data_IF_449078352361
#
_entry.id   IF_449078352361
#
_cell.length_a   1.000
_cell.length_b   1.000
_cell.length_c   1.000
_cell.angle_alpha   90.00
_cell.angle_beta   90.00
_cell.angle_gamma   90.00
#
_symmetry.space_group_name_H-M   'P 1'
#
loop_
_entity.id
_entity.type
_entity.pdbx_description
1 polymer ?
#
# COMPACT_ATOMS: atom_id res chain seq x y z
N UNK A 1 20.11 -2.92 -26.17
CA UNK A 1 18.86 -3.32 -26.41
C UNK A 1 18.04 -2.22 -25.81
N UNK A 2 16.91 -1.39 -26.21
CA UNK A 2 16.13 -0.41 -25.45
C UNK A 2 15.88 0.05 -24.74
N UNK A 3 15.70 0.58 -23.36
CA UNK A 3 15.08 0.45 -22.40
C UNK A 3 13.65 0.93 -22.28
N UNK A 4 13.03 -0.07 -21.76
CA UNK A 4 11.46 0.26 -22.41
C UNK A 4 10.97 0.59 -20.64
N UNK A 5 11.30 0.02 -19.82
CA UNK A 5 10.89 0.04 -18.29
C UNK A 5 12.43 0.32 -17.68
N UNK A 6 11.82 1.40 -16.86
CA UNK A 6 12.81 2.19 -15.63
C UNK A 6 11.73 1.61 -14.40
N UNK A 7 12.49 0.90 -13.29
CA UNK A 7 12.08 0.44 -12.26
C UNK A 7 12.84 1.65 -11.46
N UNK A 8 11.73 2.36 -10.40
CA UNK A 8 12.14 3.30 -9.52
C UNK A 8 11.96 2.89 -8.25
N UNK A 9 13.08 2.96 -6.83
CA UNK A 9 12.98 2.88 -5.73
C UNK A 9 13.29 4.28 -5.00
N UNK A 10 12.58 4.60 -4.27
CA UNK A 10 13.04 5.50 -3.34
C UNK A 10 13.38 4.55 -1.61
N UNK A 11 14.95 5.38 -1.33
CA UNK A 11 15.18 4.92 0.03
C UNK A 11 16.11 5.86 0.66
N UNK A 12 15.69 5.36 2.19
CA UNK A 12 16.72 6.15 2.71
C UNK A 12 17.78 6.07 2.44
N UNK A 13 18.32 4.94 2.33
CA UNK A 13 19.92 4.13 2.81
C UNK A 13 19.62 2.82 2.05
N UNK A 14 20.51 2.78 0.40
CA UNK A 14 20.69 0.93 0.31
C UNK A 14 20.52 0.13 1.57
N UNK A 15 19.45 -1.01 1.05
CA UNK A 15 19.65 -1.79 2.49
C UNK A 15 20.14 -3.38 1.66
N UNK A 16 20.05 -4.51 2.32
CA UNK A 16 19.86 -5.47 2.20
C UNK A 16 18.51 -6.25 0.78
N UNK A 17 17.54 -5.41 1.24
CA UNK A 17 16.53 -6.19 0.27
C UNK A 17 17.19 -5.78 -1.44
N UNK A 18 17.50 -4.59 -1.23
CA UNK A 18 17.68 -4.25 -2.64
C UNK A 18 19.31 -4.84 -3.04
N UNK A 19 19.90 -5.52 -2.65
CA UNK A 19 20.93 -6.05 -2.74
C UNK A 19 20.64 -7.55 -2.96
N UNK A 20 20.42 -7.94 -1.95
CA UNK A 20 20.10 -9.55 -2.19
C UNK A 20 18.76 -9.86 -2.69
N UNK A 21 17.28 -9.16 -2.95
CA UNK A 21 16.19 -9.15 -3.22
C UNK A 21 15.92 -8.64 -4.75
N UNK A 22 16.18 -7.43 -4.77
CA UNK A 22 15.02 -6.99 -6.07
C UNK A 22 16.64 -6.86 -6.77
N UNK A 23 17.64 -6.50 -6.44
CA UNK A 23 18.63 -6.49 -7.90
C UNK A 23 18.47 -8.15 -8.65
N UNK A 24 18.41 -9.28 -8.00
CA UNK A 24 18.85 -10.57 -8.11
C UNK A 24 17.50 -10.94 -9.01
N UNK A 25 16.12 -10.77 -8.27
CA UNK A 25 15.04 -10.62 -8.61
C UNK A 25 14.74 -9.52 -10.76
N UNK A 26 15.30 -8.69 -10.64
CA UNK A 26 15.46 -7.79 -11.64
C UNK A 26 16.42 -8.79 -12.99
N UNK A 27 17.28 -8.91 -12.29
CA UNK A 27 18.19 -9.83 -13.31
C UNK A 27 17.60 -10.87 -13.93
N UNK A 28 16.47 -11.58 -13.00
CA UNK A 28 15.80 -12.87 -13.44
C UNK A 28 14.32 -12.57 -14.03
N UNK A 29 14.33 -11.23 -14.56
CA UNK A 29 12.99 -10.60 -15.72
C UNK A 29 13.27 -11.69 -16.69
N UNK A 30 11.89 -12.06 -17.00
CA UNK A 30 12.01 -12.54 -18.64
C UNK A 30 12.30 -11.26 -19.67
N UNK A 31 11.50 -10.25 -19.58
CA UNK A 31 11.82 -9.34 -19.96
C UNK A 31 13.07 -8.34 -19.86
N UNK A 32 13.77 -8.29 -20.82
CA UNK A 32 15.27 -7.33 -20.81
C UNK A 32 15.39 -6.23 -20.86
N UNK A 33 14.71 -5.39 -21.96
CA UNK A 33 14.30 -3.55 -21.76
C UNK A 33 14.37 -3.42 -20.58
N UNK A 34 14.89 -3.12 -19.38
CA UNK A 34 14.73 -2.86 -18.00
C UNK A 34 16.37 -1.99 -18.03
N UNK A 35 16.22 -0.72 -16.82
CA UNK A 35 17.11 -0.29 -16.06
C UNK A 35 16.55 -0.16 -14.58
N UNK A 36 17.42 -0.17 -13.39
CA UNK A 36 16.92 0.06 -12.57
C UNK A 36 17.57 1.53 -11.76
N UNK A 37 16.93 2.32 -10.94
CA UNK A 37 17.13 3.49 -10.51
C UNK A 37 16.43 3.49 -9.04
N UNK A 38 17.86 3.51 -8.43
CA UNK A 38 17.84 3.80 -6.58
C UNK A 38 17.99 5.07 -6.64
N UNK A 39 17.20 5.77 -5.47
CA UNK A 39 17.01 7.08 -5.08
C UNK A 39 17.48 7.15 -3.43
N UNK A 40 19.11 7.11 -3.26
CA UNK A 40 18.99 6.80 -1.27
C UNK A 40 19.47 8.43 -0.90
N UNK A 41 19.35 9.04 0.70
CA UNK A 41 19.42 10.40 0.92
C UNK A 41 20.58 10.86 0.60
N UNK A 42 21.49 9.79 0.39
CA UNK A 42 23.23 9.93 0.07
C UNK A 42 23.92 9.29 -0.53
N UNK A 43 24.97 9.43 -1.48
CA UNK A 43 25.80 8.57 -2.10
C UNK A 43 26.25 7.77 -0.93
N UNK A 44 26.07 6.20 -1.40
CA UNK A 44 27.01 5.20 -0.57
C UNK A 44 28.08 5.09 -0.65
N UNK A 45 28.93 4.28 -0.51
CA UNK A 45 30.15 4.19 -0.84
C UNK A 45 31.05 3.48 -1.98
N UNK A 46 32.00 3.16 -2.34
CA UNK A 46 31.93 2.61 -4.12
C UNK A 46 31.26 0.96 -3.90
N UNK A 47 29.83 1.18 -4.24
CA UNK A 47 29.10 -0.50 -4.57
C UNK A 47 29.40 -0.72 -6.14
N UNK A 48 29.89 -2.52 -6.42
CA UNK A 48 29.65 -2.74 -8.02
C UNK A 48 28.43 -3.07 -8.17
N UNK A 49 27.48 -2.38 -8.65
CA UNK A 49 26.66 -2.52 -9.29
C UNK A 49 26.47 -2.80 -10.75
N UNK A 50 25.49 -4.15 -10.96
CA UNK A 50 25.26 -4.70 -12.45
C UNK A 50 24.95 -3.58 -13.10
N UNK A 51 25.63 -3.27 -14.70
CA UNK A 51 25.56 -2.85 -15.24
C UNK A 51 23.86 -1.98 -15.39
N UNK A 52 23.03 -2.40 -15.22
CA UNK A 52 21.49 -1.91 -15.66
C UNK A 52 21.30 -0.69 -13.92
N UNK A 53 22.02 -1.26 -13.18
CA UNK A 53 21.55 -0.47 -11.81
C UNK A 53 21.98 0.95 -12.24
N UNK A 54 21.48 2.11 -11.77
CA UNK A 54 21.58 3.73 -11.54
C UNK A 54 21.57 3.94 -10.25
N UNK A 55 22.10 4.95 -9.68
CA UNK A 55 22.21 5.43 -8.53
C UNK A 55 22.20 7.11 -8.85
N UNK A 56 20.80 7.27 -7.90
CA UNK A 56 21.08 9.22 -8.24
C UNK A 56 20.50 9.11 -6.79
N UNK A 57 21.64 9.83 -5.43
CA UNK A 57 21.43 10.72 -4.35
C UNK A 57 20.32 11.71 -4.57
N UNK A 58 19.65 11.84 -3.78
CA UNK A 58 18.93 13.23 -3.30
C UNK A 58 19.42 13.87 -1.92
N UNK A 59 20.12 14.67 -2.54
CA UNK A 59 20.73 15.73 -1.86
C UNK A 59 20.32 16.89 -1.96
N UNK A 60 20.02 17.89 -0.98
CA UNK A 60 19.46 17.62 0.27
C UNK A 60 18.32 16.47 0.49
N UNK A 61 18.35 16.03 1.82
CA UNK A 61 17.71 14.99 1.78
C UNK A 61 15.59 15.13 1.34
N UNK A 62 14.93 14.55 0.63
CA UNK A 62 13.72 14.60 -0.27
C UNK A 62 13.30 13.78 0.70
N UNK A 63 11.71 13.78 0.31
CA UNK A 63 10.30 13.25 0.52
C UNK A 63 10.02 11.72 -0.17
N UNK A 64 9.47 10.65 0.38
CA UNK A 64 10.01 9.61 -0.87
C UNK A 64 8.86 9.72 -2.32
N UNK A 65 8.10 10.92 -2.13
CA UNK A 65 7.54 11.16 -3.57
C UNK A 65 8.03 12.25 -4.38
N UNK A 66 8.95 13.13 -3.29
CA UNK A 66 9.73 14.04 -4.57
C UNK A 66 11.02 12.88 -5.00
N UNK A 67 11.09 11.59 -4.44
CA UNK A 67 12.37 10.69 -4.99
C UNK A 67 12.03 10.36 -5.98
N UNK A 68 10.74 10.07 -5.57
CA UNK A 68 10.31 8.98 -6.80
C UNK A 68 10.15 10.06 -8.55
N UNK A 69 9.68 11.17 -7.85
CA UNK A 69 10.22 12.00 -9.37
C UNK A 69 11.15 12.52 -9.49
N UNK A 70 11.84 12.25 -8.91
CA UNK A 70 13.54 12.91 -9.09
C UNK A 70 14.15 11.04 -10.52
N UNK A 71 13.63 10.10 -9.24
CA UNK A 71 13.72 8.90 -10.48
C UNK A 71 12.81 8.94 -11.86
N UNK A 72 11.59 9.30 -11.69
CA UNK A 72 10.94 9.24 -13.17
C UNK A 72 12.14 10.54 -14.11
N UNK A 73 12.28 11.66 -13.24
CA UNK A 73 13.06 12.47 -14.57
C UNK A 73 14.63 12.14 -14.66
N UNK A 74 15.18 10.81 -13.98
CA UNK A 74 16.29 10.11 -14.39
C UNK A 74 15.98 9.13 -15.27
N UNK A 75 15.16 8.60 -15.63
CA UNK A 75 14.57 7.52 -16.44
C UNK A 75 14.44 7.14 -17.61
N UNK A 76 14.96 6.07 -18.03
CA UNK A 76 14.88 6.32 -19.98
C UNK A 76 13.89 5.33 -20.80
N UNK A 77 13.42 4.52 -19.65
CA UNK A 77 12.26 4.10 -19.99
C UNK A 77 11.09 4.56 -19.97
N UNK A 78 10.01 4.35 -21.19
CA UNK A 78 8.86 4.45 -21.80
C UNK A 78 7.82 4.55 -20.62
N UNK A 79 7.95 3.34 -19.77
CA UNK A 79 7.08 2.95 -18.63
C UNK A 79 7.98 2.70 -17.68
N UNK A 80 7.53 3.73 -16.83
CA UNK A 80 8.05 3.46 -14.70
C UNK A 80 7.24 2.54 -14.08
N UNK A 81 8.67 1.61 -13.45
CA UNK A 81 7.87 0.93 -12.87
C UNK A 81 8.66 1.05 -10.76
N UNK A 82 7.68 1.88 -10.33
CA UNK A 82 7.35 1.75 -8.99
C UNK A 82 7.57 0.37 -7.83
N UNK A 83 8.50 0.17 -6.80
CA UNK A 83 8.52 -0.62 -6.33
C UNK A 83 9.11 0.21 -4.50
N UNK A 84 8.54 -0.68 -3.53
CA UNK A 84 9.65 0.32 -2.69
C UNK A 84 10.45 -1.18 -2.15
N UNK A 85 11.24 -0.23 -1.24
CA UNK A 85 12.81 -0.85 -1.01
C UNK A 85 12.69 -2.22 -0.33
N UNK A 86 11.77 -2.62 -0.32
CA UNK A 86 11.04 -3.93 0.54
C UNK A 86 10.22 -4.92 0.19
N UNK A 87 10.11 -4.52 -1.00
CA UNK A 87 9.96 -5.41 -2.45
C UNK A 87 10.20 -6.01 -3.65
N UNK A 88 10.24 -7.23 -4.03
CA UNK A 88 10.47 -7.62 -5.12
C UNK A 88 9.97 -8.16 -5.86
N UNK A 89 9.93 -8.33 -7.33
CA UNK A 89 9.00 -8.25 -8.67
C UNK A 89 9.34 -10.00 -8.74
N UNK A 90 8.04 -11.20 -8.93
CA UNK A 90 8.33 -11.98 -9.74
C UNK A 90 8.95 -12.13 -11.01
N UNK A 91 9.09 -13.18 -11.53
CA UNK A 91 10.15 -13.49 -12.97
C UNK A 91 9.27 -13.03 -14.11
N UNK A 92 8.52 -12.61 -13.79
CA UNK A 92 7.34 -12.19 -15.11
C UNK A 92 6.30 -10.82 -15.13
N UNK A 93 7.10 -10.10 -13.82
CA UNK A 93 6.32 -9.38 -13.40
C UNK A 93 6.35 -7.83 -14.80
N UNK A 94 7.78 -7.57 -15.40
CA UNK A 94 7.21 -6.86 -16.67
C UNK A 94 6.61 -7.59 -17.54
N UNK A 95 6.71 -8.61 -18.13
CA UNK A 95 6.26 -9.23 -19.09
C UNK A 95 4.67 -9.29 -19.16
N UNK A 96 4.16 -9.31 -18.15
CA UNK A 96 3.01 -9.26 -17.46
C UNK A 96 1.84 -7.72 -17.61
N UNK A 97 2.64 -6.97 -17.62
CA UNK A 97 2.26 -5.44 -17.91
C UNK A 97 2.36 -5.01 -18.73
N UNK A 98 3.51 -5.36 -20.00
CA UNK A 98 3.69 -4.78 -21.14
C UNK A 98 2.53 -4.33 -22.05
N UNK A 99 1.54 -5.47 -21.99
CA UNK A 99 0.75 -5.97 -23.18
C UNK A 99 -0.45 -4.68 -23.11
N UNK A 100 -0.82 -4.37 -21.94
CA UNK A 100 -2.01 -3.77 -21.11
C UNK A 100 -1.39 -2.28 -22.40
N UNK A 101 -0.34 -1.65 -22.41
CA UNK A 101 0.31 -0.17 -22.13
C UNK A 101 0.01 -0.52 -23.90
N UNK A 102 -0.26 -1.73 -24.78
CA UNK A 102 -0.81 -1.92 -26.32
C UNK A 102 -2.17 -0.53 -26.31
N UNK A 103 -2.68 -0.71 -25.11
CA UNK A 103 -3.92 0.17 -25.50
C UNK A 103 -3.75 1.51 -24.83
N UNK A 104 -3.70 2.73 -25.24
CA UNK A 104 -3.31 3.86 -25.09
C UNK A 104 -4.41 5.04 -23.63
N UNK A 105 -5.74 4.05 -23.97
CA UNK A 105 -6.58 4.26 -22.44
C UNK A 105 -5.92 3.60 -21.32
N UNK A 106 -4.88 3.20 -21.35
CA UNK A 106 -4.66 2.21 -19.83
C UNK A 106 -3.47 2.88 -19.65
N UNK A 107 -2.85 4.00 -18.71
CA UNK A 107 -2.58 4.86 -17.68
C UNK A 107 -1.75 4.43 -17.16
N UNK A 108 -2.02 3.00 -16.41
CA UNK A 108 -1.27 2.33 -15.23
C UNK A 108 -1.87 0.82 -15.00
N UNK A 109 -0.99 0.00 -14.56
CA UNK A 109 -0.87 -1.65 -14.08
C UNK A 109 -0.14 -1.44 -12.92
N UNK A 110 -1.35 -2.43 -12.78
CA UNK A 110 -0.63 -2.90 -11.28
C UNK A 110 -1.16 -4.42 -10.85
N UNK A 111 -0.62 -4.60 -9.57
CA UNK A 111 -1.09 -6.32 -9.12
C UNK A 111 -0.86 -6.30 -7.23
N UNK A 112 -0.92 -7.61 -6.82
CA UNK A 112 -0.90 -7.83 -5.45
C UNK A 112 0.73 -7.89 -5.09
N UNK A 113 0.63 -7.44 -3.94
CA UNK A 113 2.06 -7.84 -3.28
C UNK A 113 1.69 -8.83 -2.17
N UNK A 114 2.20 -9.99 -2.29
CA UNK A 114 1.87 -10.87 -1.40
C UNK A 114 3.38 -11.24 -0.75
N UNK A 115 2.99 -11.67 0.77
CA UNK A 115 3.85 -11.45 1.97
C UNK A 115 5.14 -12.61 1.55
N UNK A 116 6.27 -12.58 1.56
CA UNK A 116 6.94 -13.91 1.07
C UNK A 116 7.14 -15.07 2.50
N UNK A 117 7.03 -16.26 1.97
CA UNK A 117 6.46 -17.57 2.72
C UNK A 117 7.78 -17.34 3.90
N UNK A 118 8.60 -16.95 3.48
CA UNK A 118 10.04 -17.10 4.24
C UNK A 118 10.17 -16.22 5.68
N UNK A 119 9.54 -14.76 5.60
CA UNK A 119 9.05 -13.80 6.60
C UNK A 119 9.13 -14.03 7.74
N UNK A 120 9.38 -13.86 8.71
CA UNK A 120 8.88 -14.12 9.64
C UNK A 120 7.79 -14.11 10.94
N UNK A 121 7.71 -14.93 11.59
CA UNK A 121 5.97 -15.07 12.07
C UNK A 121 5.35 -14.09 12.24
N UNK A 122 5.83 -12.74 12.69
CA UNK A 122 5.15 -11.50 13.34
C UNK A 122 4.81 -11.23 12.04
N UNK A 123 5.87 -11.03 10.68
CA UNK A 123 5.23 -10.53 9.81
C UNK A 123 4.58 -11.00 8.92
N UNK A 124 4.41 -12.40 8.96
CA UNK A 124 3.34 -13.37 8.22
C UNK A 124 2.25 -13.01 9.13
N UNK A 125 1.88 -13.06 10.18
CA UNK A 125 0.77 -12.77 11.16
C UNK A 125 0.37 -11.46 10.27
N UNK A 126 0.59 -10.13 9.95
CA UNK A 126 0.76 -8.53 9.60
C UNK A 126 0.35 -9.13 7.75
N UNK A 127 0.85 -10.13 7.35
CA UNK A 127 0.47 -10.36 5.88
C UNK A 127 -0.75 -10.50 5.55
N UNK A 128 -1.36 -12.05 6.55
CA UNK A 128 -2.29 -12.73 6.62
C UNK A 128 -3.69 -11.31 6.72
N UNK A 129 -3.40 -10.84 7.92
CA UNK A 129 -4.26 -9.94 8.16
C UNK A 129 -4.44 -9.12 6.76
N UNK A 130 -3.53 -8.59 6.75
CA UNK A 130 -3.85 -7.79 4.80
C UNK A 130 -4.38 -8.89 3.75
N UNK A 131 -4.62 -9.79 3.74
CA UNK A 131 -4.46 -10.94 2.72
C UNK A 131 -6.32 -10.97 3.39
N UNK A 132 -6.40 -11.41 4.38
CA UNK A 132 -8.34 -11.29 4.65
C UNK A 132 -8.99 -10.92 4.68
N UNK A 133 -10.00 -11.06 4.19
CA UNK A 133 -11.07 -10.21 3.61
C UNK A 133 -11.76 -9.18 5.11
N UNK A 134 -12.08 -10.01 5.97
CA UNK A 134 -12.42 -9.03 7.19
C UNK A 134 -11.36 -8.30 7.76
N UNK A 135 -10.03 -8.79 7.46
CA UNK A 135 -8.65 -7.98 7.90
C UNK A 135 -8.71 -6.31 7.05
N UNK A 136 -8.45 -7.19 5.74
CA UNK A 136 -8.40 -5.55 5.27
C UNK A 136 -9.55 -4.96 4.50
N UNK A 137 -10.75 -5.67 4.64
CA UNK A 137 -11.91 -5.18 3.47
C UNK A 137 -11.74 -5.50 2.29
N UNK A 138 -13.25 -5.66 1.64
CA UNK A 138 -12.90 -5.85 -0.01
C UNK A 138 -12.02 -5.03 -0.52
N UNK A 139 -11.35 -3.72 -0.58
CA UNK A 139 -10.70 -2.83 -1.18
C UNK A 139 -9.31 -2.71 -0.92
N UNK A 140 -8.67 -3.87 -0.05
CA UNK A 140 -7.27 -4.24 0.76
C UNK A 140 -7.06 -5.47 0.43
N UNK A 141 -8.21 -6.04 0.15
CA UNK A 141 -7.61 -7.86 0.58
C UNK A 141 -6.89 -7.85 -1.16
N UNK A 142 -7.71 -7.73 -2.30
CA UNK A 142 -6.63 -7.84 -3.55
C UNK A 142 -5.25 -7.24 -3.55
N UNK A 143 -4.82 -6.44 -2.59
CA UNK A 143 -3.84 -5.50 -2.80
C UNK A 143 -2.78 -6.61 -2.31
N UNK A 144 -2.75 -7.89 -1.46
CA UNK A 144 -2.00 -8.69 -0.58
C UNK A 144 -2.42 -9.90 -0.45
N UNK A 145 -3.61 -10.17 -1.58
CA UNK A 145 -3.96 -11.78 -2.02
C UNK A 145 -4.75 -11.95 -3.58
N UNK A 146 -3.69 -12.69 -4.49
CA UNK A 146 -4.18 -12.80 -5.42
C UNK A 146 -5.90 -12.68 -5.82
N UNK A 147 -6.32 -11.39 -6.66
CA UNK A 147 -8.23 -11.71 -6.84
C UNK A 147 -8.06 -11.61 -8.48
N UNK A 148 -9.14 -11.23 -8.86
CA UNK A 148 -10.24 -11.16 -10.14
C UNK A 148 -9.10 -9.83 -11.04
N UNK A 149 -8.74 -9.90 -12.23
CA UNK A 149 -8.88 -8.49 -12.58
C UNK A 149 -9.55 -7.67 -12.63
N UNK A 150 -9.51 -6.34 -12.76
CA UNK A 150 -10.35 -5.25 -12.33
C UNK A 150 -9.82 -4.01 -12.84
N UNK A 151 -10.48 -2.79 -12.86
CA UNK A 151 -9.92 -1.64 -12.85
C UNK A 151 -10.21 -1.17 -11.62
N UNK A 152 -8.97 -0.19 -11.08
CA UNK A 152 -8.66 0.47 -9.92
C UNK A 152 -8.59 1.95 -10.16
N UNK A 153 -8.98 2.90 -9.00
CA UNK A 153 -8.79 3.67 -9.20
C UNK A 153 -7.76 4.57 -8.14
N UNK A 154 -7.06 4.13 -7.57
CA UNK A 154 -6.39 4.13 -6.14
C UNK A 154 -5.76 2.94 -6.09
N UNK A 155 -4.30 2.94 -6.35
CA UNK A 155 -3.28 2.25 -5.71
C UNK A 155 -2.14 2.31 -5.62
N UNK A 156 -1.10 1.90 -4.35
CA UNK A 156 -0.30 2.56 -4.22
C UNK A 156 0.92 1.70 -4.51
N UNK A 157 2.17 2.76 -4.67
CA UNK A 157 3.17 2.55 -5.40
C UNK A 157 4.53 1.37 -5.56
N UNK A 158 3.79 0.40 -4.47
CA UNK A 158 4.51 -0.83 -4.32
C UNK A 158 4.91 -1.68 -5.32
N UNK A 159 3.86 -1.43 -6.05
CA UNK A 159 3.53 -2.05 -7.18
C UNK A 159 2.85 -1.23 -8.72
N UNK A 160 3.00 -0.64 -8.81
CA UNK A 160 2.03 0.57 -9.78
C UNK A 160 3.51 0.64 -10.74
N UNK A 161 3.34 0.26 -12.10
CA UNK A 161 3.96 0.57 -13.41
C UNK A 161 2.72 1.78 -14.28
N UNK A 162 3.37 2.68 -14.98
CA UNK A 162 2.66 3.79 -15.42
C UNK A 162 3.27 4.63 -16.45
N UNK A 163 2.48 5.09 -17.91
CA UNK A 163 3.48 5.29 -18.62
C UNK A 163 3.99 6.71 -18.49
N UNK A 164 5.23 7.04 -18.82
CA UNK A 164 6.11 8.08 -18.22
C UNK A 164 5.56 9.56 -18.32
N UNK A 165 4.56 9.38 -20.24
CA UNK A 165 4.24 10.66 -20.52
C UNK A 165 3.17 11.35 -19.95
N UNK A 166 2.48 10.12 -19.19
CA UNK A 166 1.03 10.26 -18.13
C UNK A 166 1.49 10.56 -17.31
N UNK A 167 2.31 10.35 -16.72
CA UNK A 167 2.65 10.61 -15.03
C UNK A 167 3.34 12.01 -15.34
N UNK A 168 4.02 12.27 -16.29
CA UNK A 168 4.21 14.23 -16.63
C UNK A 168 3.00 14.91 -16.95
N UNK A 169 2.45 14.41 -17.92
CA UNK A 169 0.73 14.99 -17.62
C UNK A 169 0.30 15.28 -16.62
N UNK A 170 0.02 14.90 -15.61
CA UNK A 170 -0.63 15.10 -14.15
C UNK A 170 0.26 15.72 -12.96
N UNK A 171 1.13 15.79 -13.68
CA UNK A 171 2.15 16.47 -13.07
C UNK A 171 3.05 15.67 -11.95
N UNK A 172 3.53 14.29 -11.83
CA UNK A 172 4.14 13.69 -11.11
C UNK A 172 3.10 13.61 -9.79
N UNK A 173 4.00 12.96 -8.83
CA UNK A 173 3.13 13.13 -7.68
C UNK A 173 3.64 14.23 -6.75
N UNK A 174 2.61 14.72 -6.02
CA UNK A 174 2.23 15.94 -4.73
C UNK A 174 2.35 15.46 -4.03
N UNK A 175 3.90 15.89 -3.39
CA UNK A 175 4.44 15.40 -2.14
C UNK A 175 3.39 16.48 -1.01
N UNK A 176 2.79 17.48 -1.17
CA UNK A 176 1.92 17.77 -0.10
C UNK A 176 0.55 16.77 0.35
N UNK A 177 0.64 15.58 -0.34
CA UNK A 177 -0.62 14.49 0.11
C UNK A 177 0.02 13.54 0.69
N UNK A 178 1.86 13.33 0.77
CA UNK A 178 2.46 12.23 1.58
C UNK A 178 2.14 12.15 2.76
N UNK A 179 1.90 10.72 3.55
CA UNK A 179 1.46 9.68 2.75
C UNK A 179 0.52 9.34 2.07
N UNK A 180 0.22 9.33 0.64
CA UNK A 180 -1.00 9.31 0.44
C UNK A 180 -0.98 9.87 -0.86
N UNK A 181 0.56 10.31 -1.62
CA UNK A 181 0.86 10.79 -3.10
C UNK A 181 0.47 9.76 -3.87
N UNK A 182 0.20 8.58 -3.75
CA UNK A 182 -0.20 7.39 -4.74
C UNK A 182 -1.62 7.99 -4.91
N UNK A 183 -2.55 8.11 -3.71
CA UNK A 183 -4.03 7.93 -3.58
C UNK A 183 -4.18 9.21 -4.75
N UNK A 184 -3.60 10.44 -4.64
CA UNK A 184 -3.55 11.69 -5.32
C UNK A 184 -3.31 11.42 -6.53
N UNK A 185 -2.59 10.77 -6.84
CA UNK A 185 -1.55 10.53 -8.18
C UNK A 185 -2.61 9.54 -9.22
N UNK A 186 -2.95 8.26 -8.37
CA UNK A 186 -4.45 7.72 -9.24
C UNK A 186 -5.22 8.66 -9.39
N UNK A 187 -5.86 9.29 -8.38
CA UNK A 187 -6.73 10.20 -8.61
C UNK A 187 -6.74 10.87 -9.83
N UNK A 188 -5.72 11.84 -9.95
CA UNK A 188 -5.90 12.44 -11.51
C UNK A 188 -5.35 11.68 -12.71
N UNK A 189 -4.52 11.26 -12.76
CA UNK A 189 -4.92 10.02 -13.56
C UNK A 189 -5.81 9.33 -14.58
N UNK A 190 -6.89 8.73 -13.53
CA UNK A 190 -8.21 8.38 -13.29
C UNK A 190 -9.29 9.44 -13.61
N UNK A 191 -9.17 10.56 -12.90
CA UNK A 191 -10.68 11.38 -13.04
C UNK A 191 -9.80 12.68 -14.32
N UNK A 192 -8.63 13.09 -14.01
CA UNK A 192 -8.89 14.78 -15.12
C UNK A 192 -8.10 13.97 -15.77
N UNK A 193 -7.56 12.93 -16.73
CA UNK A 193 -6.67 12.34 -17.60
C UNK A 193 -7.51 11.71 -18.21
N UNK A 194 -8.50 11.01 -17.43
CA UNK A 194 -9.35 9.78 -18.06
C UNK A 194 -8.85 8.50 -18.19
N UNK A 195 -7.58 8.31 -17.90
CA UNK A 195 -6.75 6.56 -18.01
C UNK A 195 -7.59 5.91 -17.20
N UNK A 196 -7.08 4.58 -17.71
CA UNK A 196 -7.48 3.34 -16.79
C UNK A 196 -6.35 2.91 -16.15
N UNK A 197 -6.37 2.56 -14.58
CA UNK A 197 -5.68 1.40 -13.78
C UNK A 197 -5.97 -0.15 -13.78
N UNK A 198 -5.04 -0.85 -14.70
CA UNK A 198 -5.56 -2.01 -14.51
C UNK A 198 -4.71 -3.01 -13.48
N UNK A 199 -5.68 -3.41 -12.68
CA UNK A 199 -5.42 -4.74 -11.87
C UNK A 199 -5.17 -5.67 -12.47
N UNK A 200 -3.96 -6.92 -12.39
CA UNK A 200 -3.56 -7.82 -12.97
C UNK A 200 -3.33 -9.05 -11.98
N UNK A 201 -3.58 -10.22 -11.27
CA UNK A 201 -3.13 -10.94 -10.32
C UNK A 201 -1.73 -11.75 -10.58
N UNK A 202 -1.35 -11.18 -12.12
CA UNK A 202 0.09 -11.95 -13.12
C UNK A 202 0.78 -11.10 -12.67
N UNK A 203 0.89 -9.51 -12.42
CA UNK A 203 1.70 -8.35 -12.40
C UNK A 203 1.89 -8.43 -10.94
N UNK A 204 2.62 -9.60 -10.24
CA UNK A 204 2.76 -9.95 -8.97
C UNK A 204 4.24 -9.78 -8.39
N UNK A 205 3.92 -8.86 -6.88
CA UNK A 205 5.49 -8.96 -6.39
C UNK A 205 5.43 -9.51 -4.89
N UNK A 206 6.69 -9.42 -3.84
CA UNK A 206 6.55 -10.19 -2.82
C UNK A 206 6.76 -8.97 -2.08
N UNK A 207 6.21 -8.50 -1.23
CA UNK A 207 6.77 -7.53 -0.61
C UNK A 207 6.46 -8.08 1.30
N UNK A 208 7.40 -7.59 1.78
CA UNK A 208 8.09 -7.61 3.36
C UNK A 208 7.00 -7.11 4.09
N UNK A 209 6.25 -7.72 5.45
CA UNK A 209 5.38 -6.91 5.93
C UNK A 209 6.10 -6.65 7.40
N UNK A 210 5.43 -5.23 8.24
CA UNK A 210 6.05 -5.16 9.29
C UNK A 210 5.59 -5.89 10.42
N UNK A 211 6.45 -5.94 11.60
CA UNK A 211 5.87 -7.34 12.28
C UNK A 211 4.27 -6.70 13.23
N UNK A 212 3.72 -7.46 13.52
CA UNK A 212 2.93 -7.05 14.42
C UNK A 212 3.33 -6.87 15.81
N UNK A 213 3.21 -5.67 16.97
CA UNK A 213 1.47 -4.95 17.31
C UNK A 213 2.54 -3.75 16.50
N UNK A 214 3.31 -3.11 17.19
CA UNK A 214 4.55 -1.90 17.44
C UNK A 214 4.42 -1.17 15.48
N UNK A 215 5.22 -1.60 14.59
CA UNK A 215 5.44 -1.44 13.74
C UNK A 215 3.71 -1.52 12.27
N UNK A 216 3.46 -2.41 12.53
CA UNK A 216 2.19 -2.42 12.04
C UNK A 216 0.81 -1.52 12.38
N UNK A 217 0.53 -1.37 13.49
CA UNK A 217 -0.09 -0.36 14.17
C UNK A 217 0.28 0.88 13.91
N UNK A 218 1.10 1.11 13.66
CA UNK A 218 1.72 2.75 13.53
C UNK A 218 1.65 3.17 12.09
N UNK A 219 1.83 2.12 11.02
CA UNK A 219 1.07 2.00 9.46
C UNK A 219 0.05 2.01 9.65
N UNK A 220 -1.13 1.40 9.91
CA UNK A 220 -2.42 1.07 9.94
C UNK A 220 -3.01 2.41 10.46
N UNK A 221 -2.46 2.96 11.51
CA UNK A 221 -3.29 4.53 12.10
C UNK A 221 -2.76 5.70 11.23
N UNK A 222 -1.58 5.42 10.67
CA UNK A 222 -1.22 6.49 9.58
C UNK A 222 -2.42 6.39 8.36
N UNK A 223 -2.92 4.82 8.00
CA UNK A 223 -3.57 4.74 6.74
C UNK A 223 -5.26 4.88 7.26
N UNK A 224 -5.45 4.49 8.54
CA UNK A 224 -6.70 5.21 9.41
C UNK A 224 -7.02 6.91 9.36
N UNK A 225 -5.75 7.95 9.39
CA UNK A 225 -5.75 8.99 9.77
C UNK A 225 -5.89 9.87 8.37
N UNK A 226 -5.00 9.39 7.34
CA UNK A 226 -5.12 9.90 5.94
C UNK A 226 -6.38 9.86 5.26
N UNK A 227 -6.90 8.59 5.37
CA UNK A 227 -8.16 7.90 4.72
C UNK A 227 -9.21 8.95 5.02
N UNK A 228 -9.24 8.82 6.19
CA UNK A 228 -10.65 10.00 6.99
C UNK A 228 -10.26 11.16 6.36
N UNK A 229 -9.17 12.16 6.19
CA UNK A 229 -8.67 13.16 5.73
C UNK A 229 -8.94 13.19 4.27
N UNK A 230 -8.74 11.98 3.73
CA UNK A 230 -9.08 12.50 2.12
C UNK A 230 -10.42 12.04 1.95
N UNK A 231 -11.30 11.43 2.80
CA UNK A 231 -12.79 11.66 2.44
C UNK A 231 -13.39 13.21 1.92
N UNK A 232 -12.66 14.21 2.69
CA UNK A 232 -12.95 15.39 2.24
C UNK A 232 -12.51 15.97 0.84
N UNK A 233 -11.23 15.77 0.88
CA UNK A 233 -10.48 16.29 -0.06
C UNK A 233 -10.34 15.48 -1.39
N UNK A 234 -9.97 14.25 -1.09
CA UNK A 234 -10.31 12.86 -2.50
C UNK A 234 -11.30 12.21 -2.24
N UNK A 235 -12.57 12.67 -2.12
CA UNK A 235 -14.03 11.77 -2.22
C UNK A 235 -14.30 10.99 -2.95
N UNK A 236 -13.89 10.94 -4.14
CA UNK A 236 -13.93 9.66 -5.16
C UNK A 236 -13.18 8.76 -5.16
N UNK A 237 -12.10 8.84 -4.00
CA UNK A 237 -11.13 7.39 -4.23
C UNK A 237 -11.49 7.50 -2.65
N UNK A 238 -11.85 8.02 -1.65
CA UNK A 238 -11.79 7.79 0.00
C UNK A 238 -12.90 7.56 0.73
N UNK A 239 -14.14 8.28 -0.09
CA UNK A 239 -15.83 8.34 0.51
C UNK A 239 -16.47 6.86 -0.24
N UNK A 240 -15.62 5.56 0.33
CA UNK A 240 -16.20 4.54 0.40
C UNK A 240 -16.82 3.61 1.45
N UNK A 241 -17.55 3.12 1.55
CA UNK A 241 -18.41 2.64 3.06
C UNK A 241 -17.30 1.45 3.56
N UNK A 242 -16.69 0.71 3.00
CA UNK A 242 -15.80 -0.10 3.52
C UNK A 242 -14.57 0.91 4.63
N UNK A 243 -13.95 2.17 4.30
CA UNK A 243 -13.74 2.64 5.20
C UNK A 243 -13.89 3.21 6.11
N UNK A 244 -15.05 3.16 6.17
CA UNK A 244 -15.87 3.88 7.61
C UNK A 244 -16.21 2.60 8.80
N UNK A 245 -16.05 1.29 7.94
CA UNK A 245 -16.89 0.20 8.99
C UNK A 245 -15.96 0.32 10.12
N UNK A 246 -14.73 -0.06 10.34
CA UNK A 246 -13.79 0.17 11.36
C UNK A 246 -14.18 1.49 12.21
N UNK A 247 -14.41 2.56 11.70
CA UNK A 247 -14.86 3.40 12.62
C UNK A 247 -16.00 3.43 13.58
N UNK A 248 -17.21 2.86 12.73
CA UNK A 248 -18.49 2.89 13.12
C UNK A 248 -17.94 1.52 14.54
N UNK A 249 -17.48 0.35 14.09
CA UNK A 249 -16.91 -0.34 14.90
C UNK A 249 -16.15 0.15 15.86
N UNK A 250 -15.05 1.24 15.82
CA UNK A 250 -14.34 1.85 17.02
C UNK A 250 -15.47 2.27 18.15
N UNK A 251 -16.56 3.49 17.41
CA UNK A 251 -17.27 3.41 18.21
C UNK A 251 -18.72 2.70 18.88
N UNK A 252 -18.68 1.69 18.22
CA UNK A 252 -19.25 0.62 18.68
C UNK A 252 -18.76 -0.12 20.28
N UNK A 253 -17.77 -0.45 19.99
CA UNK A 253 -16.73 -0.97 20.84
C UNK A 253 -16.69 0.41 22.20
N UNK A 254 -16.74 1.73 21.60
CA UNK A 254 -16.65 2.72 22.62
C UNK A 254 -17.71 3.08 23.50
N UNK A 255 -18.80 3.14 23.05
CA UNK A 255 -20.23 3.64 23.44
C UNK A 255 -20.86 2.11 23.77
N UNK A 256 -20.81 1.30 22.95
CA UNK A 256 -21.89 0.06 23.11
C UNK A 256 -22.28 -0.02 24.22
N UNK A 257 -20.99 -0.61 25.42
CA UNK A 257 -21.67 -0.74 27.06
C UNK A 257 -22.57 0.36 27.23
N UNK A 258 -22.72 1.42 26.99
CA UNK A 258 -23.36 2.57 27.48
C UNK A 258 -24.73 2.50 27.05
N UNK A 259 -25.19 1.63 25.78
CA UNK A 259 -26.65 0.90 25.73
C UNK A 259 -27.52 0.48 26.86
N UNK A 260 -26.80 0.21 27.88
CA UNK A 260 -27.45 -1.03 28.94
C UNK A 260 -28.27 0.61 29.90
N UNK A 261 -27.24 1.33 29.93
CA UNK A 261 -28.38 2.53 29.99
C UNK A 261 -29.50 3.00 30.12
N UNK A 262 -29.82 2.80 28.68
CA UNK A 262 -30.78 3.12 28.04
C UNK A 262 -31.98 2.28 27.61
N UNK A 263 -31.70 0.75 27.43
CA UNK A 263 -32.21 -0.43 27.40
C UNK A 263 -31.88 -1.45 27.45
N UNK A 264 -31.99 -2.32 27.97
CA UNK A 264 -31.70 -3.73 28.32
C UNK A 264 -31.80 -4.28 26.52
N UNK A 265 -33.01 -4.12 26.20
CA UNK A 265 -33.11 -4.88 24.49
C UNK A 265 -31.80 -4.49 23.23
N UNK A 266 -31.64 -3.02 23.81
CA UNK A 266 -30.18 -2.30 23.03
C UNK A 266 -28.90 -2.90 23.28
N UNK A 267 -28.40 -3.21 24.58
CA UNK A 267 -27.45 -3.74 25.29
C UNK A 267 -27.30 -5.10 24.33
N UNK A 268 -28.36 -6.05 24.67
CA UNK A 268 -28.40 -7.21 24.30
C UNK A 268 -28.39 -7.21 22.21
N UNK A 269 -29.00 -6.13 21.88
CA UNK A 269 -28.64 -5.80 20.06
C UNK A 269 -26.74 -5.76 19.70
N UNK A 270 -26.73 -4.85 21.20
CA UNK A 270 -25.07 -4.56 20.83
C UNK A 270 -24.22 -5.50 21.21
N UNK A 271 -24.88 -6.49 22.01
CA UNK A 271 -23.95 -7.93 22.34
C UNK A 271 -24.19 -8.76 20.82
N UNK A 272 -25.06 -9.17 20.36
CA UNK A 272 -25.36 -9.77 19.18
C UNK A 272 -24.37 -9.73 18.37
N UNK A 273 -24.27 -8.06 17.81
CA UNK A 273 -23.33 -7.18 16.76
C UNK A 273 -22.00 -7.99 17.34
N UNK A 274 -21.63 -7.46 18.59
CA UNK A 274 -20.27 -7.87 19.19
C UNK A 274 -19.72 -9.11 18.94
N UNK A 275 -20.74 -10.22 19.12
CA UNK A 275 -20.87 -11.39 19.02
C UNK A 275 -20.32 -12.37 17.56
N UNK A 276 -21.48 -11.31 16.33
CA UNK A 276 -21.25 -12.13 15.37
C UNK A 276 -19.84 -11.50 14.91
N UNK A 277 -19.25 -10.30 15.18
CA UNK A 277 -18.02 -9.49 15.11
C UNK A 277 -17.09 -10.52 15.41
N UNK A 278 -17.24 -11.31 16.46
CA UNK A 278 -15.90 -12.13 17.05
C UNK A 278 -16.22 -13.30 15.98
N UNK A 279 -17.39 -13.96 15.96
CA UNK A 279 -17.25 -14.98 14.94
C UNK A 279 -16.66 -14.74 13.41
N UNK A 280 -16.79 -13.95 13.00
CA UNK A 280 -16.22 -13.65 11.81
C UNK A 280 -14.50 -13.28 11.92
N UNK A 281 -14.40 -13.19 13.02
CA UNK A 281 -12.83 -13.50 13.25
C UNK A 281 -12.14 -14.80 13.68
N UNK A 282 -13.29 -15.72 14.43
CA UNK A 282 -12.68 -17.33 14.39
C UNK A 282 -12.78 -17.73 13.18
N UNK A 283 -14.31 -17.50 11.77
CA UNK A 283 -14.08 -18.04 10.54
C UNK A 283 -12.51 -17.44 9.69
N UNK A 284 -12.42 -16.43 9.77
CA UNK A 284 -11.38 -15.58 9.71
C UNK A 284 -9.94 -16.28 9.90
N UNK A 285 -9.86 -16.61 11.19
CA UNK A 285 -8.61 -17.23 11.96
C UNK A 285 -8.31 -19.02 11.14
N UNK A 286 -9.50 -19.53 11.44
CA UNK A 286 -9.71 -21.07 10.65
C UNK A 286 -9.33 -21.04 9.01
N UNK A 287 -9.63 -19.89 8.34
CA UNK A 287 -9.99 -19.89 6.97
C UNK A 287 -8.20 -19.67 6.56
N UNK A 288 -7.49 -18.86 7.79
CA UNK A 288 -6.09 -18.59 7.27
C UNK A 288 -5.28 -19.89 8.16
N UNK A 289 -5.84 -20.46 8.97
CA UNK A 289 -5.59 -22.04 9.79
C UNK A 289 -5.60 -22.87 8.44
N UNK A 290 -6.24 -23.03 7.86
CA UNK A 290 -6.12 -24.05 6.52
C UNK A 290 -5.08 -23.68 5.49
N UNK A 291 -5.34 -22.13 5.12
CA UNK A 291 -4.12 -22.16 4.34
C UNK A 291 -3.11 -21.87 4.83
N UNK A 292 -2.50 -20.95 5.70
CA UNK A 292 -1.14 -20.93 6.34
C UNK A 292 -0.29 -22.31 7.02
N UNK A 293 -1.47 -23.14 7.31
CA UNK A 293 -0.96 -24.37 7.89
C UNK A 293 -0.42 -24.43 9.17
N UNK A 294 -0.56 -22.84 9.79
CA UNK A 294 0.29 -22.65 11.17
C UNK A 294 -0.64 -22.10 12.27
N UNK A 295 -0.59 -22.68 13.17
CA UNK A 295 -1.42 -22.40 14.47
C UNK A 295 -1.35 -21.29 14.79
N UNK A 296 0.06 -20.75 15.24
CA UNK A 296 0.50 -19.62 15.74
C UNK A 296 -0.45 -18.64 14.89
N UNK A 297 -0.17 -18.73 13.70
CA UNK A 297 -0.40 -17.43 12.92
C UNK A 297 -2.02 -17.03 12.90
N UNK A 298 -2.58 -18.01 12.74
CA UNK A 298 -3.89 -18.01 12.93
C UNK A 298 -4.58 -17.67 14.55
N UNK A 299 -3.93 -18.40 15.42
CA UNK A 299 -4.01 -17.49 16.89
C UNK A 299 -4.02 -16.01 16.79
N UNK A 300 -2.53 -15.77 16.89
CA UNK A 300 -1.95 -14.09 16.49
C UNK A 300 -2.89 -13.54 15.60
N UNK A 301 -3.41 -14.04 14.71
CA UNK A 301 -4.52 -12.73 14.00
C UNK A 301 -5.56 -12.44 14.64
N UNK A 302 -6.30 -13.26 15.55
CA UNK A 302 -7.50 -12.54 16.04
C UNK A 302 -7.18 -11.24 16.74
N UNK A 303 -6.21 -11.21 17.65
CA UNK A 303 -5.51 -9.86 18.46
C UNK A 303 -5.60 -9.06 17.22
N UNK A 304 -4.60 -9.62 16.43
CA UNK A 304 -4.64 -8.34 15.36
C UNK A 304 -5.90 -7.66 14.44
N UNK A 305 -6.81 -8.67 14.32
CA UNK A 305 -7.38 -8.04 13.38
C UNK A 305 -8.29 -7.17 14.43
N UNK A 306 -8.58 -7.47 15.96
CA UNK A 306 -9.34 -6.77 16.40
C UNK A 306 -8.94 -5.35 16.80
N UNK A 307 -7.85 -5.56 17.12
CA UNK A 307 -6.74 -4.27 17.56
C UNK A 307 -6.46 -2.94 16.48
N UNK A 308 -6.29 -3.28 15.01
CA UNK A 308 -6.35 -2.96 13.75
C UNK A 308 -7.55 -2.28 13.24
N UNK A 309 -8.73 -2.89 13.75
CA UNK A 309 -9.85 -2.57 13.05
C UNK A 309 -10.11 -0.98 14.50
N UNK A 310 -9.82 -1.13 15.45
CA UNK A 310 -9.85 -0.47 16.73
C UNK A 310 -8.91 1.03 16.21
N UNK A 311 -8.07 0.44 16.33
CA UNK A 311 -7.03 1.18 15.84
C UNK A 311 -7.25 2.38 14.53
N UNK A 312 -7.37 1.83 13.60
CA UNK A 312 -7.84 1.91 12.22
C UNK A 312 -8.78 3.02 12.10
N UNK A 313 -10.32 2.76 12.93
CA UNK A 313 -11.14 3.53 13.50
C UNK A 313 -10.79 4.83 13.83
N UNK A 314 -10.51 4.71 15.38
CA UNK A 314 -9.89 5.84 15.67
C UNK A 314 -9.25 6.67 15.36
N UNK A 315 -8.09 6.10 14.80
CA UNK A 315 -7.26 7.13 13.55
C UNK A 315 -7.84 8.01 12.43
N UNK A 316 -8.90 7.08 11.73
CA UNK A 316 -9.69 7.67 10.40
C UNK A 316 -10.79 8.87 11.04
N UNK A 317 -11.55 8.60 12.30
CA UNK A 317 -12.18 9.51 13.16
C UNK A 317 -11.44 10.49 13.27
N UNK A 318 -10.28 10.53 13.76
CA UNK A 318 -9.38 11.48 13.99
C UNK A 318 -9.17 12.85 13.20
N UNK A 319 -8.80 11.67 11.72
CA UNK A 319 -8.61 12.25 9.98
C UNK A 319 -10.18 13.01 9.50
N UNK A 320 -10.80 12.75 9.71
CA UNK A 320 -12.27 12.72 9.41
C UNK A 320 -12.96 14.37 10.62
N UNK A 321 -12.20 14.85 11.28
CA UNK A 321 -12.31 16.06 12.53
C UNK A 321 -11.36 16.86 11.94
N UNK A 322 -10.16 16.39 11.14
CA UNK A 322 -9.09 17.46 11.08
C UNK A 322 -9.41 18.65 10.17
N UNK A 323 -9.65 19.78 10.36
CA UNK A 323 -9.61 20.67 9.61
C UNK A 323 -8.15 21.40 9.01
N UNK A 324 -8.90 21.88 7.75
CA UNK A 324 -7.65 22.51 7.32
C UNK A 324 -6.98 22.30 6.33
N UNK A 325 -6.00 23.12 5.26
CA UNK A 325 -5.34 22.79 3.54
C UNK A 325 -4.38 21.91 4.10
N UNK A 326 -4.12 21.19 3.15
CA UNK A 326 -3.58 20.08 2.66
C UNK A 326 -2.10 20.47 3.45
N UNK A 327 -1.71 21.31 2.83
CA UNK A 327 -0.01 22.40 3.37
C UNK A 327 0.01 22.38 4.74
N UNK A 328 -1.02 22.84 5.55
CA UNK A 328 -1.19 22.72 6.60
C UNK A 328 -0.70 21.52 7.75
N UNK A 329 -1.61 20.64 7.11
CA UNK A 329 -1.61 18.88 7.34
C UNK A 329 -0.54 18.47 7.29
N UNK A 330 0.15 18.75 6.12
CA UNK A 330 1.95 18.57 5.69
C UNK A 330 2.95 18.89 7.41
N UNK A 331 2.76 20.06 7.89
CA UNK A 331 3.62 20.55 8.84
C UNK A 331 3.51 19.77 10.32
N UNK A 332 2.01 19.21 10.54
CA UNK A 332 1.54 18.94 11.55
C UNK A 332 1.94 17.33 11.70
N UNK A 333 1.82 16.68 10.38
CA UNK A 333 2.51 15.37 10.07
C UNK A 333 4.56 15.12 10.28
N UNK A 334 4.71 16.25 9.93
CA UNK A 334 6.34 16.02 9.96
C UNK A 334 6.75 16.28 11.74
N UNK A 335 5.72 17.02 12.22
CA UNK A 335 6.05 17.12 13.65
C UNK A 335 5.31 15.67 14.67
N UNK A 336 4.46 14.91 13.68
CA UNK A 336 4.08 13.75 14.69
C UNK A 336 5.02 12.81 13.85
N UNK A 337 5.75 13.09 13.22
CA UNK A 337 6.50 11.23 12.41
C UNK A 337 8.18 11.45 13.00
N UNK A 338 8.89 13.07 13.64
CA UNK A 338 9.93 13.33 14.66
C UNK A 338 9.93 12.42 15.70
#
# INVERSE_FOLDING_TARGET
MKTVFSVVVPVPKINDYIRKEIIPALKKQTFKGLEFIIIPDKKGGKENFPSFVRVYPSWPKLGPADKKDLGVKKAKGEFIAFLDDDAYPSPRWLEKAIDYFKNEKVGGVCGPGITPPHDPLLAQVSGWMWSSWLGAGGAGTYRCWPGEKREVDDYPTFNLIVRKKDFEKVGGFDSDFWPGEDTKFCHDLVYKLGKKIIYDPQVLVYHHRRNIFKYHLKQIGRYGLHRGYFVKVLPKTSKRLGYFIPALFALGVLFGPLTLLFSLALFRFYLVVLGIYIMLIGFTSLWVLAKSRNLLIAILLIPTIFVSHLWYGSRFIQGLLKKGEVSKYKKELKEAIT
#
